data_IF_025701627153
#
_entry.id   IF_025701627153
#
_cell.length_a   1.000
_cell.length_b   1.000
_cell.length_c   1.000
_cell.angle_alpha   90.00
_cell.angle_beta   90.00
_cell.angle_gamma   90.00
#
_symmetry.space_group_name_H-M   'P 1'
#
loop_
_entity.id
_entity.type
_entity.pdbx_description
1 polymer ?
#
# COMPACT_ATOMS: atom_id res chain seq x y z
N UNK A 1 12.71 -8.29 -17.20
CA UNK A 1 12.13 -8.18 -15.21
C UNK A 1 11.98 -7.03 -15.03
N UNK A 2 11.44 -6.55 -13.97
CA UNK A 2 11.38 -5.00 -13.29
C UNK A 2 12.45 -4.80 -12.56
N UNK A 3 13.01 -5.49 -12.18
CA UNK A 3 14.25 -5.13 -11.12
C UNK A 3 15.34 -4.79 -12.51
N UNK A 4 15.39 -5.62 -13.30
CA UNK A 4 16.57 -4.94 -14.02
C UNK A 4 16.21 -3.85 -14.86
N UNK A 5 14.82 -3.46 -15.50
CA UNK A 5 14.64 -2.22 -15.76
C UNK A 5 14.45 -1.17 -15.13
N UNK A 6 14.59 -0.96 -13.65
CA UNK A 6 14.98 -0.26 -12.83
C UNK A 6 16.30 0.14 -12.69
N UNK A 7 17.10 -0.85 -12.66
CA UNK A 7 18.65 -0.68 -12.64
C UNK A 7 18.92 0.39 -13.87
N UNK A 8 18.29 -0.23 -15.36
CA UNK A 8 18.74 0.09 -16.54
C UNK A 8 17.71 1.83 -16.81
N UNK A 9 17.31 2.40 -15.58
CA UNK A 9 16.84 3.85 -15.99
C UNK A 9 17.41 4.63 -15.09
N UNK A 10 18.42 4.01 -13.92
CA UNK A 10 18.93 4.69 -12.79
C UNK A 10 20.05 3.63 -12.10
N UNK A 11 20.96 2.87 -12.66
CA UNK A 11 22.08 2.11 -12.03
C UNK A 11 22.47 2.42 -10.20
N UNK A 12 21.71 3.63 -9.87
CA UNK A 12 22.04 3.86 -8.02
C UNK A 12 20.91 3.04 -7.41
N UNK A 13 19.68 2.70 -7.72
CA UNK A 13 18.89 1.57 -7.37
C UNK A 13 18.81 0.54 -6.79
N UNK A 14 19.69 -0.05 -7.73
CA UNK A 14 20.24 -1.33 -6.95
C UNK A 14 20.94 -1.45 -5.67
N UNK A 15 21.31 -0.14 -5.63
CA UNK A 15 21.79 0.08 -3.90
C UNK A 15 21.29 0.32 -2.93
N UNK A 16 19.84 0.44 -3.34
CA UNK A 16 19.12 1.68 -3.10
C UNK A 16 18.12 1.03 -1.98
N UNK A 17 17.73 -0.47 -1.96
CA UNK A 17 16.62 -1.02 -1.42
C UNK A 17 17.11 -2.40 -0.22
N UNK A 18 17.19 -2.18 0.88
CA UNK A 18 17.45 -3.48 1.45
C UNK A 18 16.16 -4.43 2.21
N UNK A 19 16.36 -5.27 2.07
CA UNK A 19 15.03 -6.45 2.01
C UNK A 19 15.30 -6.92 3.61
N UNK A 20 15.10 -7.06 4.37
CA UNK A 20 15.26 -7.73 5.75
C UNK A 20 14.10 -8.75 5.84
N UNK A 21 14.33 -9.85 6.31
CA UNK A 21 13.08 -11.04 6.56
C UNK A 21 13.26 -11.46 8.09
N UNK A 22 12.83 -11.16 8.51
CA UNK A 22 12.13 -11.61 10.20
C UNK A 22 11.78 -13.46 9.89
N UNK A 23 12.03 -14.54 10.02
CA UNK A 23 11.81 -15.43 9.88
C UNK A 23 10.95 -15.69 11.35
N UNK A 24 10.02 -16.77 11.26
CA UNK A 24 9.28 -17.20 12.69
C UNK A 24 9.73 -18.54 12.47
N UNK A 25 10.51 -18.98 11.65
CA UNK A 25 11.51 -20.34 11.72
C UNK A 25 13.17 -19.87 10.19
N UNK A 26 14.12 -20.20 11.00
CA UNK A 26 14.85 -19.82 10.14
C UNK A 26 15.15 -21.28 9.10
N UNK A 27 14.91 -22.24 9.18
CA UNK A 27 15.65 -23.23 8.14
C UNK A 27 14.96 -23.11 6.87
N UNK A 28 13.38 -22.95 6.99
CA UNK A 28 12.89 -23.00 5.62
C UNK A 28 12.95 -21.93 5.01
N UNK A 29 13.39 -20.82 5.62
CA UNK A 29 13.67 -19.28 4.98
C UNK A 29 14.87 -19.78 3.55
N UNK A 30 15.94 -20.00 3.90
CA UNK A 30 17.64 -19.86 3.53
C UNK A 30 17.03 -20.68 2.41
N UNK A 31 16.46 -22.08 2.08
CA UNK A 31 16.92 -22.51 0.95
C UNK A 31 15.93 -21.59 -0.42
N UNK A 32 14.53 -21.21 0.09
CA UNK A 32 14.24 -20.01 -1.02
C UNK A 32 14.53 -18.75 -1.66
N UNK A 33 15.61 -18.27 -0.71
CA UNK A 33 16.60 -17.50 -0.85
C UNK A 33 17.72 -17.63 -1.55
N UNK A 34 18.40 -18.80 -1.43
CA UNK A 34 19.24 -19.16 -2.37
C UNK A 34 18.40 -19.90 -3.56
N UNK A 35 17.36 -20.60 -3.69
CA UNK A 35 17.07 -21.20 -4.86
C UNK A 35 16.49 -20.00 -5.85
N UNK A 36 16.34 -18.48 -5.72
CA UNK A 36 15.34 -17.61 -6.43
C UNK A 36 16.65 -16.26 -6.31
N UNK A 37 17.74 -16.48 -5.85
CA UNK A 37 18.90 -15.69 -5.91
C UNK A 37 18.89 -14.38 -4.90
N UNK A 38 17.43 -14.59 -3.94
CA UNK A 38 17.01 -13.03 -3.07
C UNK A 38 18.25 -12.37 -2.73
N UNK A 39 18.33 -10.86 -2.88
CA UNK A 39 19.70 -10.08 -2.18
C UNK A 39 18.54 -9.36 -0.54
N UNK A 40 18.35 -10.86 0.13
CA UNK A 40 17.70 -10.73 1.81
C UNK A 40 18.54 -10.80 2.71
N UNK A 41 18.51 -9.99 3.56
CA UNK A 41 19.43 -9.85 5.12
C UNK A 41 18.47 -11.08 5.75
N UNK A 42 18.56 -11.59 6.63
CA UNK A 42 17.77 -12.02 7.83
C UNK A 42 18.28 -11.91 9.45
N UNK A 43 16.74 -11.25 9.90
CA UNK A 43 17.61 -10.61 11.33
C UNK A 43 16.31 -11.97 12.18
N UNK A 44 17.33 -11.77 13.76
CA UNK A 44 16.66 -12.67 14.40
C UNK A 44 15.33 -12.40 15.09
N UNK A 45 14.72 -13.30 15.52
CA UNK A 45 13.41 -13.23 16.59
C UNK A 45 13.61 -12.09 17.51
N UNK A 46 12.48 -12.03 17.72
CA UNK A 46 11.86 -10.62 18.65
C UNK A 46 12.77 -10.19 19.78
N UNK A 47 12.69 -8.75 19.89
CA UNK A 47 11.34 -7.99 20.04
C UNK A 47 11.31 -7.09 18.65
N UNK A 48 10.02 -7.42 17.64
CA UNK A 48 10.09 -6.58 16.53
C UNK A 48 10.45 -4.88 16.55
N UNK A 49 9.89 -4.18 17.26
CA UNK A 49 9.90 -2.79 17.36
C UNK A 49 11.43 -2.69 17.37
N UNK A 50 12.16 -3.46 18.18
CA UNK A 50 13.94 -2.81 17.89
C UNK A 50 14.75 -2.80 16.85
N UNK A 51 13.82 -4.21 15.72
CA UNK A 51 14.39 -4.46 14.75
C UNK A 51 14.31 -3.13 13.60
N UNK A 52 12.75 -2.87 13.47
CA UNK A 52 11.90 -1.50 13.43
C UNK A 52 12.99 -0.35 13.42
N UNK A 53 13.06 0.23 14.93
CA UNK A 53 14.09 0.94 14.99
C UNK A 53 14.90 1.06 14.27
N UNK A 54 16.21 -0.17 14.37
CA UNK A 54 17.39 -0.16 14.04
C UNK A 54 17.48 -0.08 12.32
N UNK A 55 16.66 -0.75 11.78
CA UNK A 55 16.47 -0.58 10.54
C UNK A 55 15.37 0.42 9.38
N UNK A 56 14.92 1.08 10.10
CA UNK A 56 13.66 2.23 10.08
C UNK A 56 13.22 1.69 8.64
N UNK A 57 12.44 0.71 8.28
CA UNK A 57 12.01 0.39 7.12
C UNK A 57 11.12 1.26 6.89
N UNK A 58 10.87 1.48 5.27
CA UNK A 58 9.76 2.22 4.39
C UNK A 58 8.17 1.39 4.63
N UNK A 59 8.38 0.33 4.05
CA UNK A 59 7.55 -0.78 4.94
C UNK A 59 7.28 -1.92 5.62
N UNK A 60 6.75 -2.32 6.31
CA UNK A 60 6.63 -3.48 7.11
C UNK A 60 5.67 -4.49 6.80
N UNK A 61 5.71 -5.86 5.93
CA UNK A 61 5.24 -6.84 5.99
C UNK A 61 5.37 -8.22 7.07
N UNK A 62 3.80 -8.41 7.52
CA UNK A 62 3.88 -9.49 8.49
C UNK A 62 2.42 -10.54 8.14
N UNK A 63 2.65 -11.58 7.99
CA UNK A 63 0.99 -12.81 8.34
C UNK A 63 0.65 -12.45 10.13
N UNK A 64 1.07 -12.11 10.99
CA UNK A 64 1.05 -11.71 12.08
C UNK A 64 0.79 -10.23 12.44
N UNK A 65 -0.80 -10.25 12.52
CA UNK A 65 -2.04 -9.13 12.66
C UNK A 65 -0.99 -8.37 13.97
N UNK A 66 -0.86 -8.66 15.26
CA UNK A 66 -0.39 -8.04 16.39
C UNK A 66 1.03 -7.12 15.89
N UNK A 67 2.28 -7.99 15.29
CA UNK A 67 3.40 -6.89 15.03
C UNK A 67 2.76 -6.16 14.09
N UNK A 68 1.98 -6.25 13.33
CA UNK A 68 1.41 -4.93 11.89
C UNK A 68 0.73 -3.74 12.93
N UNK A 69 -0.23 -4.27 14.13
CA UNK A 69 -0.59 -3.08 15.14
C UNK A 69 0.60 -2.28 15.75
N UNK A 70 1.60 -2.85 16.00
CA UNK A 70 2.91 -2.28 16.90
C UNK A 70 3.44 -1.34 16.03
N UNK A 71 3.66 -1.87 14.90
CA UNK A 71 4.46 -1.27 13.89
C UNK A 71 3.55 0.45 13.44
N UNK A 72 2.48 0.01 12.86
CA UNK A 72 1.66 0.82 13.09
C UNK A 72 1.83 1.84 14.19
N UNK A 73 1.60 1.55 15.68
CA UNK A 73 1.51 2.28 16.51
C UNK A 73 2.75 3.31 16.80
N UNK A 74 3.82 2.59 16.56
CA UNK A 74 5.13 3.13 16.58
C UNK A 74 5.68 4.01 15.40
N UNK A 75 4.55 4.52 14.31
CA UNK A 75 4.56 5.36 13.38
C UNK A 75 5.49 4.54 12.26
N UNK A 76 5.36 3.07 11.74
CA UNK A 76 6.09 2.62 10.64
C UNK A 76 4.72 3.04 9.76
N UNK A 77 5.01 2.89 8.75
CA UNK A 77 4.22 1.94 7.30
C UNK A 77 3.85 0.40 7.25
N UNK A 78 2.55 -0.38 7.91
CA UNK A 78 3.01 -1.58 7.97
C UNK A 78 1.58 -1.72 7.64
N UNK A 79 1.70 -3.15 7.47
CA UNK A 79 0.66 -4.21 6.60
C UNK A 79 0.50 -5.57 6.82
N UNK A 80 -0.75 -6.38 6.97
CA UNK A 80 -0.50 -7.61 7.37
C UNK A 80 -1.35 -8.33 6.11
N UNK A 81 -0.16 -9.36 5.70
CA UNK A 81 -0.36 -10.54 4.29
C UNK A 81 -1.77 -10.94 4.52
N UNK A 82 -2.51 -10.81 3.83
CA UNK A 82 -3.51 -11.75 3.78
C UNK A 82 -3.40 -12.82 1.80
N UNK A 83 -3.40 -13.62 2.07
CA UNK A 83 -3.03 -14.55 0.49
C UNK A 83 -3.76 -15.53 0.23
N UNK A 84 -5.13 -15.98 -0.58
CA UNK A 84 -5.43 -16.97 -0.50
C UNK A 84 -4.10 -18.18 -1.51
N UNK A 85 -4.05 -19.62 -1.35
CA UNK A 85 -3.32 -20.01 -2.15
C UNK A 85 -3.59 -20.07 -3.36
N UNK A 86 -4.24 -19.58 -4.36
CA UNK A 86 -4.89 -19.29 -5.44
C UNK A 86 -5.16 -17.37 -5.92
N UNK A 87 -3.96 -17.32 -6.57
CA UNK A 87 -4.02 -15.64 -6.89
C UNK A 87 -3.59 -16.01 -8.45
N UNK A 88 -4.05 -15.21 -9.21
CA UNK A 88 -3.88 -15.63 -10.64
C UNK A 88 -2.28 -15.18 -11.20
N UNK A 89 -1.80 -15.84 -11.99
CA UNK A 89 -0.43 -14.97 -12.66
C UNK A 89 -0.68 -13.36 -12.86
N UNK A 90 0.80 -12.98 -12.69
CA UNK A 90 0.71 -12.03 -12.85
C UNK A 90 2.13 -11.24 -13.91
N UNK A 91 1.97 -10.04 -14.09
CA UNK A 91 2.50 -9.71 -14.77
C UNK A 91 4.59 -9.53 -14.49
N UNK A 92 6.03 -10.30 -15.46
CA UNK A 92 6.58 -10.21 -15.26
C UNK A 92 7.41 -8.94 -15.64
N UNK A 93 6.71 -8.49 -16.56
CA UNK A 93 7.21 -6.71 -17.16
C UNK A 93 6.90 -5.52 -16.35
N UNK A 94 6.05 -5.72 -15.22
CA UNK A 94 5.44 -4.34 -14.66
C UNK A 94 5.22 -4.61 -13.31
N UNK A 95 5.46 -4.49 -11.97
CA UNK A 95 5.46 -4.16 -10.51
C UNK A 95 4.12 -3.71 -10.23
N UNK A 96 2.50 -3.79 -10.21
CA UNK A 96 1.63 -3.09 -9.98
C UNK A 96 1.05 -3.46 -8.63
N UNK A 97 0.87 -2.16 -8.33
CA UNK A 97 0.76 -2.00 -6.64
C UNK A 97 -0.71 -1.04 -6.39
N UNK A 98 -1.83 -1.36 -6.04
CA UNK A 98 -2.73 -0.62 -5.67
C UNK A 98 -3.11 -0.30 -4.32
N UNK A 99 -3.60 0.65 -3.91
CA UNK A 99 -3.74 1.18 -2.79
C UNK A 99 -5.20 2.01 -2.68
N UNK A 100 -6.05 1.59 -1.60
CA UNK A 100 -7.05 2.45 -1.22
C UNK A 100 -6.60 3.96 -0.54
N UNK A 101 -7.16 4.83 -0.88
CA UNK A 101 -7.11 5.89 -0.50
C UNK A 101 -7.36 6.48 1.31
N UNK A 102 -8.22 6.68 1.76
CA UNK A 102 -8.69 6.78 3.12
C UNK A 102 -8.08 5.56 3.76
N UNK A 103 -7.43 5.85 5.01
CA UNK A 103 -6.79 4.86 5.72
C UNK A 103 -5.28 4.51 5.52
N UNK A 104 -4.75 4.75 4.28
CA UNK A 104 -3.68 3.91 3.69
C UNK A 104 -2.93 5.28 3.06
N UNK A 105 -3.32 5.73 2.10
CA UNK A 105 -2.73 7.15 1.57
C UNK A 105 -2.85 8.17 1.91
N UNK A 106 -4.56 8.28 2.58
CA UNK A 106 -4.95 9.51 3.25
C UNK A 106 -5.24 9.27 4.89
N UNK A 107 -5.23 9.78 6.17
CA UNK A 107 -6.06 9.77 7.15
C UNK A 107 -7.19 9.21 7.37
N UNK A 108 -7.90 8.94 8.04
CA UNK A 108 -9.27 8.66 8.57
C UNK A 108 -10.05 9.26 9.20
N UNK A 109 -9.75 11.08 8.52
CA UNK A 109 -10.33 12.12 8.92
C UNK A 109 -11.65 12.04 8.42
N UNK A 110 -11.61 11.85 6.93
CA UNK A 110 -13.10 12.06 6.69
C UNK A 110 -13.98 10.81 7.18
N UNK A 111 -13.67 9.81 7.23
CA UNK A 111 -14.06 8.46 8.01
C UNK A 111 -14.51 8.36 9.38
N UNK A 112 -13.90 9.23 10.04
CA UNK A 112 -14.09 10.28 11.30
C UNK A 112 -15.32 10.57 11.41
N UNK A 113 -15.84 11.59 10.16
CA UNK A 113 -16.73 12.75 10.17
C UNK A 113 -17.62 11.54 9.79
N UNK A 114 -17.80 10.75 8.83
CA UNK A 114 -18.84 9.82 8.40
C UNK A 114 -19.21 9.49 9.76
N UNK A 115 -18.40 8.30 10.63
CA UNK A 115 -18.51 7.51 11.78
C UNK A 115 -19.60 8.06 12.74
N UNK A 116 -19.30 9.58 13.14
CA UNK A 116 -20.29 10.65 14.22
C UNK A 116 -21.31 11.07 13.50
N UNK A 117 -21.23 11.14 12.51
CA UNK A 117 -23.03 12.59 12.10
C UNK A 117 -23.29 11.56 10.69
N UNK A 118 -22.68 10.22 9.96
CA UNK A 118 -23.54 10.11 8.96
C UNK A 118 -23.08 10.33 7.75
N UNK A 119 -23.63 10.24 6.23
CA UNK A 119 -22.90 10.41 4.82
C UNK A 119 -23.33 11.88 4.18
N UNK A 120 -24.26 12.50 4.89
CA UNK A 120 -24.56 13.78 4.66
C UNK A 120 -23.49 14.94 5.27
N UNK A 121 -23.39 14.43 5.85
CA UNK A 121 -22.05 15.70 6.87
C UNK A 121 -20.73 15.03 6.49
N UNK A 122 -20.45 13.84 5.98
CA UNK A 122 -19.47 13.36 5.24
C UNK A 122 -19.34 14.38 3.76
N UNK A 123 -20.34 13.94 2.72
CA UNK A 123 -20.13 15.13 1.44
C UNK A 123 -20.35 16.71 2.18
N UNK A 124 -20.99 17.29 2.79
CA UNK A 124 -20.87 18.75 3.46
C UNK A 124 -19.31 19.10 3.71
N UNK A 125 -18.46 17.96 4.54
CA UNK A 125 -17.49 17.90 5.05
C UNK A 125 -16.10 18.11 4.02
N UNK A 126 -16.60 17.60 2.80
CA UNK A 126 -15.85 17.13 1.60
C UNK A 126 -15.57 18.10 0.54
N UNK A 127 -17.26 19.02 0.69
CA UNK A 127 -17.43 20.46 0.40
C UNK A 127 -16.93 21.17 0.55
N UNK A 128 -16.61 21.36 1.82
CA UNK A 128 -16.29 23.27 2.54
C UNK A 128 -14.58 22.37 2.81
N UNK A 129 -13.97 21.40 2.44
CA UNK A 129 -12.31 21.21 2.62
C UNK A 129 -12.25 21.13 1.23
N UNK A 130 -12.85 21.03 0.09
CA UNK A 130 -12.14 20.57 -1.12
C UNK A 130 -11.27 21.26 -1.66
N UNK A 131 -11.04 22.83 -0.97
CA UNK A 131 -9.09 23.39 -1.00
C UNK A 131 -8.41 22.83 -0.33
N UNK A 132 -8.44 22.12 0.44
CA UNK A 132 -7.58 21.65 1.80
C UNK A 132 -7.49 20.20 1.38
N UNK A 133 -5.94 20.29 1.49
CA UNK A 133 -5.62 18.43 1.35
C UNK A 133 -5.82 17.72 3.03
N UNK A 134 -5.88 16.75 2.40
CA UNK A 134 -6.06 15.52 3.41
C UNK A 134 -4.99 15.02 4.24
N UNK A 135 -4.89 14.94 5.81
CA UNK A 135 -3.85 14.30 6.26
C UNK A 135 -3.48 13.50 5.58
N UNK A 136 -1.91 13.02 4.86
CA UNK A 136 -1.34 11.61 5.14
C UNK A 136 -1.41 10.37 5.84
N UNK A 137 -1.48 9.38 5.20
CA UNK A 137 -1.86 8.01 5.92
C UNK A 137 -0.69 7.42 6.20
N UNK A 138 -0.72 6.36 6.71
CA UNK A 138 0.66 5.69 7.00
C UNK A 138 0.98 5.23 6.05
N UNK A 139 1.03 4.39 4.76
CA UNK A 139 1.77 4.26 3.88
C UNK A 139 2.22 5.44 3.44
N UNK A 140 2.08 6.35 3.28
CA UNK A 140 2.42 7.55 2.21
C UNK A 140 3.76 7.35 2.12
N UNK A 141 4.87 7.22 2.89
CA UNK A 141 6.26 6.74 2.92
C UNK A 141 6.84 5.96 2.06
N UNK A 142 6.15 4.40 1.88
CA UNK A 142 6.44 3.75 0.86
C UNK A 142 5.84 4.18 -0.41
N UNK A 143 4.44 4.76 -0.78
CA UNK A 143 3.99 5.38 -2.06
C UNK A 143 4.95 6.50 -2.20
N UNK A 144 5.62 7.50 -1.44
CA UNK A 144 6.84 7.99 -2.08
C UNK A 144 7.83 7.41 -2.93
N UNK A 145 8.41 6.08 -2.06
CA UNK A 145 9.34 5.62 -2.68
C UNK A 145 9.02 5.15 -3.91
N UNK A 146 7.54 4.55 -4.22
CA UNK A 146 7.59 3.75 -5.39
C UNK A 146 7.42 5.14 -6.10
N UNK A 147 6.87 6.44 -5.95
CA UNK A 147 6.70 7.55 -7.24
C UNK A 147 8.11 7.99 -7.48
N UNK A 148 9.49 7.68 -6.44
CA UNK A 148 10.59 8.36 -6.58
C UNK A 148 11.07 7.47 -7.71
N UNK A 149 10.87 5.97 -7.64
CA UNK A 149 11.62 4.64 -8.68
C UNK A 149 11.06 5.02 -9.83
N UNK A 150 9.80 5.25 -10.10
CA UNK A 150 8.93 6.06 -10.96
C UNK A 150 9.99 6.85 -12.08
N UNK A 151 10.60 7.59 -11.44
CA UNK A 151 11.43 8.80 -12.24
C UNK A 151 12.49 8.50 -12.82
N UNK A 152 12.25 8.26 -14.12
CA UNK A 152 13.27 8.68 -15.00
C UNK A 152 13.20 8.77 -16.40
N UNK A 153 13.93 8.54 -17.53
CA UNK A 153 13.10 8.77 -18.83
C UNK A 153 12.72 7.92 -19.47
N UNK A 154 12.99 6.80 -19.20
CA UNK A 154 11.96 5.55 -19.60
C UNK A 154 10.65 5.37 -19.18
N UNK A 155 9.89 5.15 -19.60
CA UNK A 155 8.08 4.25 -19.24
C UNK A 155 8.76 3.35 -17.95
N UNK A 156 8.53 3.35 -16.48
CA UNK A 156 9.06 3.05 -15.72
C UNK A 156 7.89 1.92 -15.42
N UNK A 157 8.69 0.72 -14.98
CA UNK A 157 8.14 -0.47 -15.00
C UNK A 157 7.08 -1.02 -13.69
N UNK A 158 7.09 0.27 -13.10
CA UNK A 158 5.93 0.26 -11.77
C UNK A 158 5.38 0.84 -12.28
N UNK A 159 3.62 0.68 -11.58
CA UNK A 159 2.38 1.00 -11.99
C UNK A 159 1.37 1.03 -10.72
N UNK A 160 1.16 2.27 -10.70
CA UNK A 160 0.66 2.74 -9.00
C UNK A 160 -0.84 2.73 -9.54
N UNK A 161 -1.94 2.05 -8.78
CA UNK A 161 -3.39 2.31 -8.64
C UNK A 161 -3.76 3.16 -7.12
N UNK A 162 -4.76 4.22 -7.45
CA UNK A 162 -5.66 4.32 -6.34
C UNK A 162 -7.29 3.60 -6.66
N UNK A 163 -7.51 2.95 -5.59
CA UNK A 163 -8.68 1.94 -5.63
C UNK A 163 -9.19 2.90 -4.23
N UNK A 164 -10.66 3.83 -4.65
CA UNK A 164 -11.17 4.20 -3.37
C UNK A 164 -12.50 4.40 -3.44
N UNK A 165 -13.60 3.91 -2.58
CA UNK A 165 -14.79 4.27 -2.34
C UNK A 165 -15.32 5.80 -2.58
N UNK A 166 -14.16 6.32 -2.39
CA UNK A 166 -14.54 8.08 -2.94
C UNK A 166 -15.16 8.39 -3.92
N UNK A 167 -16.17 9.36 -4.39
CA UNK A 167 -17.38 9.73 -5.77
C UNK A 167 -16.01 10.24 -6.23
N UNK A 168 -16.22 10.96 -7.66
CA UNK A 168 -15.62 11.87 -8.63
C UNK A 168 -16.06 13.08 -8.54
N UNK A 169 -16.66 13.59 -7.64
CA UNK A 169 -17.50 15.04 -7.06
C UNK A 169 -16.29 15.49 -5.50
N UNK A 170 -16.65 16.61 -5.05
CA UNK A 170 -16.07 16.92 -3.97
C UNK A 170 -15.07 16.17 -3.39
N UNK A 171 -15.35 15.17 -2.90
CA UNK A 171 -14.24 13.81 -2.08
C UNK A 171 -13.35 13.49 -3.14
N UNK A 172 -13.78 12.68 -4.16
CA UNK A 172 -12.35 12.58 -5.47
C UNK A 172 -11.22 13.98 -5.85
N UNK A 173 -12.23 14.96 -5.88
CA UNK A 173 -11.37 15.95 -6.41
C UNK A 173 -10.26 16.40 -5.30
N UNK A 174 -10.43 16.80 -3.72
CA UNK A 174 -9.94 16.39 -3.13
C UNK A 174 -8.72 15.72 -2.56
N UNK A 175 -9.05 14.10 -2.83
CA UNK A 175 -8.10 13.16 -2.65
C UNK A 175 -6.98 13.45 -3.44
N UNK A 176 -7.40 13.74 -5.08
CA UNK A 176 -6.68 14.15 -6.24
C UNK A 176 -5.55 15.48 -5.72
N UNK A 177 -6.14 16.48 -5.25
CA UNK A 177 -5.34 17.57 -5.22
C UNK A 177 -4.70 17.32 -3.61
N UNK A 178 -4.54 16.18 -3.16
CA UNK A 178 -4.22 15.83 -1.63
C UNK A 178 -2.68 15.13 -2.27
N UNK A 179 -3.30 13.94 -3.44
CA UNK A 179 -1.76 13.67 -4.26
C UNK A 179 -1.01 14.71 -4.86
N UNK A 180 -1.39 16.01 -5.44
CA UNK A 180 -0.72 16.70 -6.05
C UNK A 180 -0.05 17.55 -5.17
N UNK A 181 -0.05 18.37 -4.10
CA UNK A 181 0.28 19.35 -3.28
C UNK A 181 1.20 18.52 -2.53
N UNK A 182 1.46 16.48 -2.33
CA UNK A 182 2.37 16.18 -1.77
C UNK A 182 2.92 15.14 -2.89
N UNK A 183 2.95 15.69 -3.89
CA UNK A 183 3.94 15.22 -5.28
C UNK A 183 3.87 13.84 -5.44
N UNK A 184 2.67 13.48 -5.09
CA UNK A 184 2.64 11.86 -4.91
C UNK A 184 1.29 11.40 -6.30
N UNK A 185 2.40 11.47 -7.49
CA UNK A 185 1.41 10.60 -8.67
C UNK A 185 1.38 9.21 -8.94
N UNK A 186 0.40 9.40 -9.10
CA UNK A 186 -0.33 8.12 -9.11
C UNK A 186 -0.58 7.73 -10.91
N UNK A 187 -0.62 6.72 -11.51
CA UNK A 187 -0.63 6.58 -12.90
C UNK A 187 -2.02 6.35 -12.86
N UNK A 188 -3.13 5.32 -11.99
CA UNK A 188 -4.50 5.14 -12.11
C UNK A 188 -4.80 5.54 -11.17
N UNK A 189 -6.03 6.25 -11.11
CA UNK A 189 -7.47 6.36 -9.90
C UNK A 189 -8.80 6.08 -10.53
N UNK A 190 -9.25 5.20 -9.60
CA UNK A 190 -10.63 4.48 -9.45
C UNK A 190 -11.46 5.02 -8.33
N UNK A 191 -12.17 5.62 -9.18
CA UNK A 191 -13.11 6.63 -7.75
C UNK A 191 -14.44 5.90 -7.80
N UNK A 192 -15.05 5.09 -7.15
CA UNK A 192 -15.87 3.94 -7.21
C UNK A 192 -16.81 4.79 -6.43
N UNK A 193 -17.13 5.44 -6.06
CA UNK A 193 -18.28 5.89 -5.07
C UNK A 193 -19.37 5.03 -4.54
N UNK A 194 -18.71 4.22 -3.69
CA UNK A 194 -19.11 3.13 -3.29
C UNK A 194 -19.44 1.60 -3.59
N UNK A 195 -19.24 1.45 -4.10
CA UNK A 195 -18.71 0.46 -5.41
C UNK A 195 -17.76 -0.67 -4.94
N UNK A 196 -18.57 -1.81 -4.83
CA UNK A 196 -17.19 -3.43 -4.99
C UNK A 196 -16.13 -3.15 -5.61
N UNK A 197 -14.75 -2.72 -4.86
CA UNK A 197 -13.46 -2.90 -5.34
C UNK A 197 -12.90 -3.82 -6.19
N UNK A 198 -13.36 -5.53 -5.72
CA UNK A 198 -13.26 -6.49 -6.54
C UNK A 198 -13.15 -6.29 -7.84
N UNK A 199 -13.93 -5.99 -8.73
CA UNK A 199 -14.19 -6.24 -10.66
C UNK A 199 -12.88 -5.41 -10.56
N UNK A 200 -12.64 -4.33 -10.68
CA UNK A 200 -11.78 -3.34 -10.61
C UNK A 200 -10.02 -3.63 -10.47
N UNK A 201 -10.04 -4.32 -9.13
CA UNK A 201 -8.96 -5.26 -8.56
C UNK A 201 -8.43 -6.50 -9.54
N UNK A 202 -10.14 -7.00 -10.25
CA UNK A 202 -9.42 -8.51 -10.78
C UNK A 202 -8.74 -7.66 -12.37
N UNK A 203 -9.96 -6.49 -12.77
CA UNK A 203 -8.93 -6.21 -14.49
C UNK A 203 -7.72 -5.42 -14.27
N UNK A 204 -7.33 -4.76 -13.40
CA UNK A 204 -6.06 -4.12 -13.06
C UNK A 204 -4.72 -5.70 -12.39
N UNK A 205 -5.52 -6.57 -11.93
CA UNK A 205 -4.21 -7.20 -11.88
C UNK A 205 -3.42 -6.62 -11.12
N UNK A 206 -3.61 -6.52 -9.81
CA UNK A 206 -2.13 -6.06 -8.89
C UNK A 206 -1.56 -6.78 -8.48
N UNK A 207 -0.46 -7.32 -8.48
CA UNK A 207 0.60 -7.87 -7.25
C UNK A 207 0.31 -7.57 -5.83
N UNK A 208 -0.45 -6.48 -5.42
CA UNK A 208 -0.98 -6.20 -3.76
C UNK A 208 -1.56 -5.35 -3.99
N UNK A 209 -2.92 -5.39 -3.29
CA UNK A 209 -3.94 -4.26 -2.70
C UNK A 209 -3.99 -4.03 -1.50
N UNK A 210 -3.22 -2.58 -0.81
CA UNK A 210 -3.21 -2.12 0.26
C UNK A 210 -4.65 -1.37 0.73
N UNK A 211 -5.59 -1.95 1.65
CA UNK A 211 -7.10 -1.08 2.37
C UNK A 211 -6.35 -1.42 3.52
N UNK A 212 -7.71 -0.51 4.32
CA UNK A 212 -7.77 -0.59 5.77
C UNK A 212 -8.75 -1.37 6.52
N UNK A 213 -9.65 -1.47 5.52
CA UNK A 213 -11.02 -2.64 5.69
C UNK A 213 -10.39 -3.64 5.53
N UNK A 214 -10.78 -4.56 6.50
CA UNK A 214 -10.79 -6.23 6.22
C UNK A 214 -12.10 -6.82 4.95
N UNK A 215 -13.20 -6.13 4.78
CA UNK A 215 -14.22 -6.17 4.02
C UNK A 215 -13.41 -6.42 2.45
N UNK A 216 -12.47 -5.30 2.16
CA UNK A 216 -12.37 -4.90 1.11
C UNK A 216 -11.07 -5.92 1.02
N UNK A 217 -10.29 -6.81 1.24
CA UNK A 217 -9.36 -7.25 1.41
C UNK A 217 -9.89 -8.59 1.31
N UNK A 218 -11.11 -8.95 1.94
CA UNK A 218 -11.81 -10.13 1.68
C UNK A 218 -12.10 -10.21 -0.42
N UNK A 219 -12.89 -9.11 -0.14
CA UNK A 219 -13.55 -8.94 -2.16
C UNK A 219 -12.39 -9.17 -2.54
N UNK A 220 -11.18 -8.45 -2.42
CA UNK A 220 -9.76 -8.71 -3.47
C UNK A 220 -9.51 -10.04 -3.08
N UNK A 221 -9.51 -10.75 -2.09
CA UNK A 221 -8.73 -11.99 -2.11
C UNK A 221 -10.06 -13.11 -3.24
N UNK A 222 -11.62 -13.14 -2.90
CA UNK A 222 -12.26 -13.48 -3.57
C UNK A 222 -12.17 -13.24 -4.88
N UNK A 223 -11.56 -12.29 -5.45
CA UNK A 223 -11.50 -12.07 -6.62
C UNK A 223 -9.70 -12.10 -7.23
N UNK A 224 -9.12 -13.54 -6.14
CA UNK A 224 -7.99 -13.69 -6.53
C UNK A 224 -6.84 -12.80 -6.52
N UNK A 225 -6.78 -12.03 -6.10
CA UNK A 225 -5.88 -10.71 -5.62
C UNK A 225 -5.35 -10.59 -4.15
N UNK A 226 -3.85 -10.44 -4.52
CA UNK A 226 -3.24 -10.74 -3.09
C UNK A 226 -3.75 -9.29 -1.99
N UNK A 227 -4.15 -9.23 -1.21
CA UNK A 227 -5.04 -8.44 -0.45
C UNK A 227 -3.50 -7.99 1.00
N UNK A 228 -3.24 -6.30 1.13
CA UNK A 228 -2.61 -6.54 2.59
C UNK A 228 -3.68 -5.55 3.36
N UNK A 229 -3.85 -5.73 4.52
CA UNK A 229 -4.61 -5.37 5.60
C UNK A 229 -3.83 -4.14 6.16
N UNK A 230 -4.26 -2.75 6.43
CA UNK A 230 -3.81 -1.86 7.34
C UNK A 230 -4.54 -1.55 8.65
N UNK A 231 -4.12 -1.95 9.13
CA UNK A 231 -4.85 -1.69 10.80
C UNK A 231 -5.15 -0.43 11.19
N UNK A 232 -5.36 0.37 10.59
CA UNK A 232 -5.50 2.09 11.07
C UNK A 232 -6.67 2.82 11.00
N UNK A 233 -7.21 3.38 11.83
CA UNK A 233 -8.48 4.12 11.73
C UNK A 233 -8.98 3.76 12.34
N UNK A 234 -10.18 4.43 12.78
CA UNK A 234 -11.20 4.69 13.81
C UNK A 234 -12.30 3.39 13.58
N UNK A 235 -12.15 2.23 12.31
CA UNK A 235 -12.80 0.72 11.71
C UNK A 235 -12.08 0.27 11.94
N UNK A 236 -10.99 -0.12 12.87
CA UNK A 236 -10.39 -1.47 12.73
C UNK A 236 -10.09 -1.97 14.03
#
# INVERSE_FOLDING_TARGET
MVNQRLSEMDPAIEESFKIVLIPTNMDHSKESIENYNLKIEIACEKPILKHLEEFKPILFLSTNAQNVREAISAGYGAARLCSSNDYDEHSDEELRVAFDGDGVLFSDESEKVTAKKGLEAFFQNERDNEGTSLPLGPLRMFFKALVHLQKGPKKSPIRTYLVTSRGTTSPGIRALKTLQENNLEINEAFFLGGAHKGPVLKAINPHIFFDDQMTHVDGALQNRVIGAHVPYGVRN
#
